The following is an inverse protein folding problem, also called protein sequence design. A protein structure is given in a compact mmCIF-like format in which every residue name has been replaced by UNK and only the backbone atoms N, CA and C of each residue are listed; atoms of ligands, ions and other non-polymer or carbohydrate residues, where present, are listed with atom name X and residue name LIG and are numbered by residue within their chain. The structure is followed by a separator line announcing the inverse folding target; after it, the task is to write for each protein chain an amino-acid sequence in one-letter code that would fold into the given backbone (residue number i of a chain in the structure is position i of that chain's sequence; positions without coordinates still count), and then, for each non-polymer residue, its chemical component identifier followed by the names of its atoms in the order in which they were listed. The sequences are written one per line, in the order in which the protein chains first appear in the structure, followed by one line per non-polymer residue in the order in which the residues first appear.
data_IF_194724866112
#
_entry.id   IF_194724866112
#
_cell.length_a   1.000
_cell.length_b   1.000
_cell.length_c   1.000
_cell.angle_alpha   90.00
_cell.angle_beta   90.00
_cell.angle_gamma   90.00
#
_symmetry.space_group_name_H-M   'P 1'
#
loop_
_entity.id
_entity.type
_entity.pdbx_description
1 polymer ?
#
# COMPACT_ATOMS: atom_id res chain seq x y z
N UNK A 1 -40.16 -36.43 -12.78
CA UNK A 1 -38.45 -36.45 -12.49
C UNK A 1 -38.10 -35.97 -11.38
N UNK A 2 -37.55 -36.65 -10.54
CA UNK A 2 -37.05 -36.18 -9.39
C UNK A 2 -35.47 -35.60 -9.32
N UNK A 3 -35.78 -33.91 -8.86
CA UNK A 3 -34.76 -32.92 -8.87
C UNK A 3 -33.17 -33.51 -8.27
N UNK A 4 -32.19 -33.84 -8.69
CA UNK A 4 -31.54 -34.51 -7.93
C UNK A 4 -30.49 -33.62 -6.74
N UNK A 5 -30.54 -34.12 -5.70
CA UNK A 5 -29.72 -32.68 -4.92
C UNK A 5 -28.21 -32.11 -5.00
N UNK A 6 -27.32 -33.18 -6.29
CA UNK A 6 -26.20 -32.97 -6.81
C UNK A 6 -26.32 -31.94 -7.90
N UNK A 7 -27.85 -31.32 -8.20
CA UNK A 7 -28.06 -30.51 -9.27
C UNK A 7 -28.32 -29.12 -9.03
N UNK A 8 -29.17 -29.25 -7.47
CA UNK A 8 -29.27 -28.06 -6.34
C UNK A 8 -27.95 -27.26 -6.09
N UNK A 9 -26.81 -28.27 -5.93
CA UNK A 9 -25.49 -27.81 -5.03
C UNK A 9 -24.81 -27.21 -6.53
N UNK A 10 -24.94 -27.54 -7.65
CA UNK A 10 -24.48 -26.73 -8.58
C UNK A 10 -24.98 -26.20 -9.24
N UNK A 11 -26.40 -25.26 -8.49
CA UNK A 11 -26.71 -24.06 -9.07
C UNK A 11 -26.19 -23.02 -7.90
N UNK A 12 -26.45 -23.48 -6.67
CA UNK A 12 -26.42 -22.93 -5.67
C UNK A 12 -25.09 -21.58 -5.48
N UNK A 13 -23.82 -22.54 -5.74
CA UNK A 13 -22.68 -22.07 -6.06
C UNK A 13 -22.50 -20.71 -6.73
N UNK A 14 -22.88 -20.87 -8.20
CA UNK A 14 -22.96 -19.56 -8.75
C UNK A 14 -23.61 -18.28 -8.44
N UNK A 15 -25.14 -18.74 -7.53
CA UNK A 15 -25.46 -17.89 -7.13
C UNK A 15 -25.16 -17.10 -5.62
N UNK A 16 -24.39 -17.59 -4.80
CA UNK A 16 -23.30 -17.78 -3.95
C UNK A 16 -22.25 -16.69 -4.05
N UNK A 17 -21.85 -17.29 -5.21
CA UNK A 17 -20.45 -16.25 -6.03
C UNK A 17 -20.97 -14.90 -6.16
N UNK A 18 -22.00 -14.82 -7.52
CA UNK A 18 -22.61 -13.93 -7.61
C UNK A 18 -22.79 -12.78 -6.32
N UNK A 19 -23.41 -13.03 -5.50
CA UNK A 19 -23.65 -12.78 -3.74
C UNK A 19 -22.75 -11.92 -3.54
N UNK A 20 -21.83 -12.53 -3.40
CA UNK A 20 -20.38 -12.33 -3.03
C UNK A 20 -19.99 -11.26 -3.38
N UNK A 21 -19.61 -11.38 -4.92
CA UNK A 21 -19.19 -10.04 -5.57
C UNK A 21 -20.03 -9.11 -5.41
N UNK A 22 -21.64 -9.03 -6.14
CA UNK A 22 -22.47 -8.07 -5.37
C UNK A 22 -21.93 -7.21 -4.16
N UNK A 23 -21.99 -7.99 -2.83
CA UNK A 23 -21.65 -7.66 -1.54
C UNK A 23 -20.03 -6.80 -1.53
N UNK A 24 -19.60 -7.79 -1.52
CA UNK A 24 -18.23 -7.06 -1.70
C UNK A 24 -17.95 -5.52 -2.40
N UNK A 25 -18.51 -5.58 -3.35
CA UNK A 25 -18.52 -4.46 -4.44
C UNK A 25 -19.04 -3.31 -3.33
N UNK A 26 -20.00 -3.45 -2.53
CA UNK A 26 -20.55 -2.19 -1.95
C UNK A 26 -19.41 -1.79 -1.02
N UNK A 27 -18.72 -2.37 -0.10
CA UNK A 27 -17.06 -2.09 0.47
C UNK A 27 -16.63 -1.10 -0.67
N UNK A 28 -16.26 0.42 0.21
CA UNK A 28 -15.45 1.13 -0.56
C UNK A 28 -14.01 0.87 -0.92
N UNK A 29 -13.20 0.94 -1.67
CA UNK A 29 -11.70 0.90 -1.17
C UNK A 29 -11.30 2.49 -0.82
N UNK A 30 -11.17 2.29 0.24
CA UNK A 30 -10.70 3.79 1.08
C UNK A 30 -9.04 3.98 0.97
N UNK A 31 -8.47 2.58 1.01
CA UNK A 31 -7.31 2.17 0.75
C UNK A 31 -6.68 2.76 -0.95
N UNK A 32 -7.62 2.96 -1.77
CA UNK A 32 -7.19 3.84 -2.87
C UNK A 32 -7.05 5.13 -3.23
N UNK A 33 -7.30 6.24 -2.12
CA UNK A 33 -7.54 7.15 -1.55
C UNK A 33 -6.24 7.90 -1.53
N UNK A 34 -5.32 6.93 -0.90
CA UNK A 34 -3.79 7.13 -0.75
C UNK A 34 -2.49 6.14 -1.34
N UNK A 35 -2.79 4.43 -1.84
CA UNK A 35 -1.99 3.98 -2.59
C UNK A 35 -2.31 3.67 -4.00
N UNK A 36 -1.39 3.71 -5.02
CA UNK A 36 -2.01 3.08 -6.21
C UNK A 36 -2.50 1.69 -6.32
N UNK A 37 -3.06 1.02 -7.24
CA UNK A 37 -3.32 -0.21 -6.93
C UNK A 37 -2.46 -0.49 -8.46
N UNK A 38 -1.77 -1.77 -8.93
CA UNK A 38 -1.15 -1.94 -10.12
C UNK A 38 -1.76 -3.77 -9.78
N UNK A 39 -1.61 -4.35 -10.92
CA UNK A 39 -1.59 -5.29 -11.05
C UNK A 39 -0.19 -6.14 -11.35
N UNK A 40 -0.07 -6.95 -10.64
CA UNK A 40 1.35 -8.04 -10.98
C UNK A 40 1.08 -9.74 -11.34
N UNK A 41 2.03 -9.90 -12.27
CA UNK A 41 1.86 -11.76 -12.53
C UNK A 41 3.28 -12.29 -12.38
N UNK A 42 3.61 -11.42 -10.86
CA UNK A 42 4.81 -12.76 -10.27
C UNK A 42 4.34 -12.55 -9.03
N UNK A 43 5.30 -13.88 -8.00
CA UNK A 43 5.22 -13.58 -6.75
C UNK A 43 5.79 -12.54 -6.01
N UNK A 44 6.59 -11.61 -6.47
CA UNK A 44 7.21 -10.27 -5.80
C UNK A 44 7.42 -9.14 -6.49
N UNK A 45 7.31 -8.02 -6.31
CA UNK A 45 7.92 -7.15 -7.33
C UNK A 45 9.17 -6.43 -6.28
N UNK A 46 10.06 -6.15 -7.36
CA UNK A 46 11.41 -5.28 -6.80
C UNK A 46 11.45 -3.73 -7.37
N UNK A 47 11.74 -2.99 -6.58
CA UNK A 47 11.51 -1.57 -7.51
C UNK A 47 13.66 -1.36 -6.93
N UNK A 48 14.05 -0.71 -7.63
CA UNK A 48 15.69 -0.52 -7.03
C UNK A 48 15.60 1.54 -7.49
N UNK A 49 15.61 1.86 -6.21
CA UNK A 49 16.25 3.59 -6.33
C UNK A 49 17.35 3.97 -7.56
N UNK A 50 17.41 4.39 -7.79
CA UNK A 50 18.28 5.17 -8.54
C UNK A 50 18.83 6.30 -8.12
N UNK A 51 20.11 6.70 -7.91
CA UNK A 51 21.11 7.79 -7.41
C UNK A 51 20.97 8.78 -9.43
N UNK A 52 20.12 9.96 -8.39
CA UNK A 52 20.15 10.70 -9.93
C UNK A 52 21.28 11.21 -9.74
N UNK A 53 21.99 12.43 -10.91
CA UNK A 53 23.25 13.01 -11.46
C UNK A 53 23.33 14.02 -10.17
N UNK A 54 24.81 14.54 -9.48
CA UNK A 54 24.82 15.67 -9.65
C UNK A 54 24.34 17.33 -10.37
N UNK A 55 24.79 18.54 -9.73
CA UNK A 55 24.35 19.58 -10.04
C UNK A 55 25.71 19.54 -11.40
N UNK A 56 25.06 19.86 -12.58
CA UNK A 56 25.51 20.10 -13.71
C UNK A 56 26.82 21.59 -13.70
N UNK A 57 28.17 21.16 -13.50
CA UNK A 57 29.09 22.49 -13.07
C UNK A 57 28.99 22.99 -14.40
N UNK A 58 29.47 24.51 -14.36
CA UNK A 58 29.54 25.33 -15.61
C UNK A 58 31.00 24.98 -16.02
N UNK A 59 30.96 24.79 -17.44
CA UNK A 59 31.88 24.63 -18.89
C UNK A 59 32.58 25.96 -19.36
N UNK A 60 33.93 25.64 -18.94
CA UNK A 60 34.72 27.40 -19.44
C UNK A 60 34.92 26.25 -21.04
N UNK A 61 35.33 27.62 -21.42
CA UNK A 61 35.58 27.18 -23.20
C UNK A 61 36.92 26.62 -23.27
N UNK A 62 37.00 25.60 -24.05
CA UNK A 62 38.36 24.93 -24.27
C UNK A 62 38.14 23.66 -23.15
N UNK A 63 37.18 23.36 -21.75
CA UNK A 63 37.00 22.76 -21.08
C UNK A 63 36.92 21.38 -21.29
N UNK A 64 37.63 20.32 -21.31
CA UNK A 64 36.45 19.25 -21.14
C UNK A 64 35.26 18.51 -20.44
N UNK A 65 34.58 18.15 -20.82
CA UNK A 65 33.33 17.92 -20.43
C UNK A 65 33.13 16.74 -19.32
N UNK A 66 32.88 17.61 -17.66
CA UNK A 66 33.04 16.62 -16.82
C UNK A 66 31.25 15.70 -17.32
N UNK A 67 31.97 13.97 -16.34
CA UNK A 67 31.07 12.85 -16.22
C UNK A 67 30.63 12.46 -15.01
N UNK A 68 29.57 12.24 -14.72
CA UNK A 68 29.20 12.15 -13.06
C UNK A 68 28.15 10.44 -13.50
N UNK A 69 28.72 10.14 -12.37
CA UNK A 69 28.06 8.15 -12.68
C UNK A 69 26.51 8.43 -11.64
N UNK A 70 25.64 7.45 -12.33
CA UNK A 70 24.39 7.15 -11.71
C UNK A 70 24.69 6.21 -11.00
N UNK A 71 24.36 5.37 -9.98
CA UNK A 71 24.51 4.35 -8.69
C UNK A 71 22.92 3.75 -8.29
N UNK A 72 23.44 2.80 -8.31
CA UNK A 72 21.45 1.77 -7.71
C UNK A 72 21.87 2.16 -6.10
N UNK A 73 20.80 1.99 -5.75
CA UNK A 73 20.74 2.56 -4.29
C UNK A 73 19.90 1.31 -3.66
N UNK A 74 19.14 1.50 -3.18
CA UNK A 74 18.38 0.43 -2.24
C UNK A 74 17.45 0.14 -3.15
N UNK A 75 17.14 -1.39 -2.98
CA UNK A 75 16.16 -2.45 -3.62
C UNK A 75 14.80 -2.07 -2.33
N UNK A 76 13.46 -1.73 -2.61
CA UNK A 76 12.56 -2.36 -2.33
C UNK A 76 11.84 -3.56 -2.73
N UNK A 77 11.36 -4.87 -1.76
CA UNK A 77 11.02 -5.90 -2.90
C UNK A 77 9.24 -6.12 -1.75
N UNK A 78 8.42 -6.11 -2.88
CA UNK A 78 6.72 -6.23 -1.92
C UNK A 78 6.37 -8.11 -2.99
N UNK A 79 6.11 -8.43 -1.39
CA UNK A 79 5.92 -9.76 -1.38
C UNK A 79 4.43 -9.92 -1.42
N UNK A 80 3.71 -10.71 -2.32
CA UNK A 80 2.12 -11.03 -2.15
C UNK A 80 1.70 -11.79 -1.37
N UNK A 81 0.89 -11.12 -0.57
CA UNK A 81 0.53 -12.55 0.12
C UNK A 81 -1.33 -12.77 0.12
N UNK A 82 -1.31 -14.25 -0.12
CA UNK A 82 -2.83 -14.39 -0.74
C UNK A 82 -3.62 -14.27 1.02
N UNK A 83 -5.01 -13.70 0.71
CA UNK A 83 -5.83 -13.30 1.79
C UNK A 83 -7.07 -14.50 1.27
N UNK A 84 -6.95 -15.31 2.02
CA UNK A 84 -8.41 -16.79 2.31
C UNK A 84 -9.25 -17.19 3.02
N UNK A 85 -10.37 -17.51 2.99
CA UNK A 85 -11.44 -17.53 3.97
C UNK A 85 -12.61 -18.18 3.28
N UNK A 86 -13.01 -19.31 3.87
CA UNK A 86 -14.18 -20.02 3.73
C UNK A 86 -15.04 -20.39 4.60
N UNK A 87 -16.48 -20.81 3.85
CA UNK A 87 -17.43 -21.00 5.09
C UNK A 87 -17.65 -22.92 4.46
N UNK A 88 -18.08 -23.62 5.20
CA UNK A 88 -19.21 -24.55 5.08
C UNK A 88 -20.07 -25.01 5.76
N UNK A 89 -21.33 -25.46 5.00
CA UNK A 89 -22.36 -25.85 5.92
C UNK A 89 -22.43 -27.63 5.42
N UNK A 90 -23.51 -27.74 6.32
CA UNK A 90 -23.24 -29.41 6.32
C UNK A 90 -24.62 -29.97 5.67
N UNK A 91 -24.59 -30.91 5.43
CA UNK A 91 -25.50 -31.70 4.84
C UNK A 91 -26.69 -32.07 5.14
N UNK A 92 -26.94 -31.99 6.67
CA UNK A 92 -27.73 -31.81 7.80
C UNK A 92 -28.42 -30.73 7.50
N UNK A 93 -28.07 -29.64 7.54
CA UNK A 93 -28.27 -28.55 7.14
C UNK A 93 -29.12 -28.22 6.31
N UNK A 94 -28.44 -28.44 4.90
CA UNK A 94 -29.18 -28.32 3.62
C UNK A 94 -30.82 -29.12 3.27
N UNK A 95 -30.54 -30.68 3.94
CA UNK A 95 -31.70 -31.12 4.63
C UNK A 95 -33.07 -30.44 5.10
N UNK A 96 -32.51 -30.04 6.32
CA UNK A 96 -33.75 -29.03 6.73
C UNK A 96 -34.05 -27.77 5.83
N UNK A 97 -33.38 -27.20 5.54
CA UNK A 97 -33.58 -26.35 3.98
C UNK A 97 -33.43 -24.62 4.85
N UNK A 98 -32.82 -25.13 6.26
CA UNK A 98 -31.84 -23.95 6.74
C UNK A 98 -30.90 -23.25 5.92
N UNK A 99 -30.97 -23.55 4.68
CA UNK A 99 -29.11 -22.98 4.45
C UNK A 99 -29.46 -21.98 3.05
N UNK A 100 -30.70 -21.46 3.04
CA UNK A 100 -30.88 -19.93 1.82
C UNK A 100 -30.95 -18.74 2.61
N UNK A 101 -31.52 -18.96 3.54
CA UNK A 101 -31.06 -17.78 4.51
C UNK A 101 -29.49 -17.61 5.42
N UNK A 102 -28.93 -18.83 5.34
CA UNK A 102 -27.97 -18.85 6.58
C UNK A 102 -26.73 -18.78 5.51
N UNK A 103 -26.90 -19.35 4.28
CA UNK A 103 -25.93 -19.35 3.33
C UNK A 103 -25.81 -17.57 2.88
N UNK A 104 -26.93 -17.01 2.49
CA UNK A 104 -26.76 -15.47 1.63
C UNK A 104 -26.20 -14.74 2.85
N UNK A 105 -26.54 -14.94 4.09
CA UNK A 105 -26.14 -14.15 5.43
C UNK A 105 -24.55 -14.29 5.59
N UNK A 106 -23.81 -15.80 5.64
CA UNK A 106 -22.48 -16.18 5.88
C UNK A 106 -21.65 -15.07 4.73
N UNK A 107 -22.10 -15.44 3.20
CA UNK A 107 -21.76 -14.98 2.03
C UNK A 107 -21.19 -13.53 2.26
N UNK A 108 -22.28 -12.69 2.45
CA UNK A 108 -22.39 -11.37 2.89
C UNK A 108 -21.29 -11.20 4.22
N UNK A 109 -21.24 -11.75 5.18
CA UNK A 109 -20.17 -11.78 6.22
C UNK A 109 -18.99 -12.03 5.72
N UNK A 110 -18.83 -12.96 4.93
CA UNK A 110 -17.77 -13.10 3.96
C UNK A 110 -16.91 -12.27 3.22
N UNK A 111 -17.44 -11.43 2.90
CA UNK A 111 -16.97 -10.29 1.99
C UNK A 111 -16.94 -8.91 2.57
N UNK A 112 -17.39 -9.23 3.70
CA UNK A 112 -17.17 -8.18 4.73
C UNK A 112 -15.40 -8.16 4.78
N UNK A 113 -15.76 -9.33 5.88
CA UNK A 113 -14.41 -10.11 6.42
C UNK A 113 -13.24 -9.96 5.42
N UNK A 114 -13.40 -10.32 3.88
CA UNK A 114 -12.40 -10.19 3.23
C UNK A 114 -12.13 -8.22 2.81
N UNK A 115 -12.82 -7.31 2.78
CA UNK A 115 -12.98 -6.15 2.59
C UNK A 115 -12.21 -5.87 3.41
N UNK A 116 -12.42 -5.58 5.01
CA UNK A 116 -12.21 -5.30 6.21
C UNK A 116 -10.25 -5.44 5.81
N UNK A 117 -10.54 -6.78 5.91
CA UNK A 117 -8.74 -7.44 6.19
C UNK A 117 -7.63 -6.66 5.15
N UNK A 118 -8.12 -6.40 3.65
CA UNK A 118 -7.55 -5.38 2.51
C UNK A 118 -6.92 -4.20 3.43
N UNK A 119 -8.56 -3.60 3.71
CA UNK A 119 -8.52 -2.47 4.99
C UNK A 119 -7.18 -2.25 5.84
N UNK A 120 -7.18 -3.09 6.79
CA UNK A 120 -6.35 -3.18 7.32
C UNK A 120 -5.25 -3.66 7.28
N UNK A 121 -4.84 -4.04 6.22
CA UNK A 121 -3.38 -4.24 5.61
C UNK A 121 -2.95 -3.01 5.27
N UNK A 122 -3.79 -2.29 4.47
CA UNK A 122 -3.18 -0.68 3.99
C UNK A 122 -2.80 0.13 4.94
N UNK A 123 -4.03 0.04 5.82
CA UNK A 123 -3.81 0.83 7.28
C UNK A 123 -2.50 0.70 7.96
N UNK A 124 -2.05 -0.52 8.29
CA UNK A 124 -1.06 -1.17 8.84
C UNK A 124 -0.08 -0.49 8.39
N UNK A 125 0.28 0.07 7.30
CA UNK A 125 1.57 0.69 6.44
C UNK A 125 1.81 2.18 7.43
N UNK A 126 0.44 2.56 7.51
CA UNK A 126 0.52 4.40 8.26
C UNK A 126 0.90 4.21 9.85
N UNK A 127 0.11 3.07 9.97
CA UNK A 127 0.09 3.04 11.72
C UNK A 127 1.49 2.38 11.98
N UNK A 128 2.19 1.68 11.51
CA UNK A 128 3.27 1.98 11.75
C UNK A 128 4.79 2.38 11.11
N UNK A 129 3.97 3.80 10.85
CA UNK A 129 5.17 3.94 9.59
C UNK A 129 6.38 5.19 10.69
N UNK A 130 6.60 4.92 11.97
CA UNK A 130 7.38 5.91 13.17
C UNK A 130 7.60 4.19 13.92
N UNK A 131 7.26 3.19 13.48
CA UNK A 131 7.77 1.66 14.34
C UNK A 131 9.05 0.95 13.52
N UNK A 132 10.55 1.63 14.54
CA UNK A 132 11.47 0.78 14.15
C UNK A 132 11.42 -0.67 13.80
N UNK A 133 10.75 -1.32 14.59
CA UNK A 133 10.15 -2.66 14.17
C UNK A 133 10.01 -2.90 12.58
N UNK A 134 9.55 -1.85 11.48
CA UNK A 134 8.93 -2.60 10.58
C UNK A 134 9.55 -1.70 9.44
N UNK A 135 10.48 -2.14 8.98
CA UNK A 135 11.61 -1.18 8.50
C UNK A 135 11.29 -1.64 6.48
N UNK A 136 11.63 -0.59 5.74
CA UNK A 136 11.15 -0.65 4.46
C UNK A 136 12.80 -1.43 3.39
N UNK A 137 12.85 -0.24 2.65
CA UNK A 137 14.07 -0.95 1.44
C UNK A 137 15.36 -0.57 1.56
N UNK A 138 15.39 0.57 2.08
CA UNK A 138 16.68 1.50 2.48
C UNK A 138 16.88 0.99 4.04
N UNK A 139 15.98 0.37 4.93
CA UNK A 139 16.52 -0.27 6.19
C UNK A 139 15.72 0.06 7.30
N UNK A 140 15.20 1.31 7.39
CA UNK A 140 14.25 2.23 8.33
C UNK A 140 12.68 2.38 8.02
N UNK A 141 12.22 2.98 9.15
CA UNK A 141 10.39 2.98 9.03
C UNK A 141 10.36 4.32 8.19
N UNK A 142 9.07 3.63 7.43
CA UNK A 142 8.55 4.92 6.54
C UNK A 142 8.84 6.28 6.88
N UNK A 143 8.59 6.71 8.00
CA UNK A 143 9.27 8.23 8.54
C UNK A 143 9.71 8.32 9.41
N UNK A 144 11.10 8.88 9.13
CA UNK A 144 12.63 8.72 9.81
C UNK A 144 13.29 9.81 9.80
N UNK A 145 14.38 10.50 10.51
CA UNK A 145 14.96 11.56 10.39
C UNK A 145 16.27 10.55 9.91
N UNK A 146 16.55 9.47 9.64
CA UNK A 146 18.32 8.64 9.50
C UNK A 146 17.64 8.03 8.14
N UNK A 147 17.23 8.57 6.92
CA UNK A 147 17.21 7.64 5.91
C UNK A 147 18.52 7.67 4.83
N UNK A 148 18.83 6.54 5.03
CA UNK A 148 20.44 6.24 4.31
C UNK A 148 20.29 6.82 3.42
N UNK A 149 21.70 7.55 2.77
CA UNK A 149 21.97 8.27 1.73
C UNK A 149 23.04 7.58 0.90
N UNK A 150 22.97 7.47 -0.36
CA UNK A 150 24.41 6.40 -0.67
C UNK A 150 25.64 7.08 -0.63
N UNK A 151 25.60 8.62 -1.06
CA UNK A 151 26.74 9.56 -0.90
C UNK A 151 27.25 9.37 0.91
N UNK A 152 26.57 8.84 1.40
CA UNK A 152 26.73 8.99 3.04
C UNK A 152 25.96 10.30 3.67
N UNK A 153 25.36 10.34 4.99
CA UNK A 153 24.96 11.00 5.68
C UNK A 153 23.35 10.47 5.53
N UNK A 154 22.46 11.23 5.61
CA UNK A 154 20.69 11.04 6.13
C UNK A 154 20.21 12.09 5.85
N UNK A 155 18.83 11.57 5.17
CA UNK A 155 17.59 12.74 5.35
C UNK A 155 16.57 12.42 6.33
N UNK A 156 15.93 13.49 6.39
CA UNK A 156 14.72 13.30 7.29
C UNK A 156 13.43 13.77 6.24
N UNK A 157 12.44 12.80 6.82
CA UNK A 157 10.73 13.31 6.50
C UNK A 157 9.99 13.55 7.39
N UNK A 158 10.96 13.40 8.78
CA UNK A 158 10.14 13.85 9.79
C UNK A 158 10.08 15.45 10.24
N UNK A 159 9.50 15.86 10.68
CA UNK A 159 9.67 17.73 11.71
C UNK A 159 10.70 17.38 12.54
N UNK A 160 11.50 18.39 12.96
CA UNK A 160 12.51 18.36 13.40
C UNK A 160 11.51 18.54 15.00
N UNK A 161 10.31 18.81 15.65
CA UNK A 161 9.95 18.64 16.89
C UNK A 161 8.74 18.60 16.45
N UNK A 162 7.78 17.20 16.80
CA UNK A 162 6.66 16.88 16.64
C UNK A 162 5.52 17.78 17.39
N UNK A 163 4.48 18.20 17.00
CA UNK A 163 3.85 19.45 17.40
C UNK A 163 2.17 18.97 16.86
N UNK A 164 1.58 19.23 17.56
CA UNK A 164 -0.26 19.26 17.41
C UNK A 164 -0.21 19.09 15.98
N UNK A 165 -1.32 19.23 15.19
CA UNK A 165 -2.10 19.71 13.87
C UNK A 165 -2.57 21.02 14.23
N UNK A 166 -2.06 21.93 13.82
CA UNK A 166 -2.27 23.55 13.99
C UNK A 166 -2.09 24.24 12.65
N UNK A 167 -2.11 25.59 12.40
CA UNK A 167 -2.06 26.40 10.78
C UNK A 167 -0.43 26.51 11.00
N UNK A 168 -0.12 26.68 12.14
CA UNK A 168 1.75 26.67 12.22
C UNK A 168 2.54 25.21 11.71
N UNK A 169 2.13 24.67 12.39
CA UNK A 169 2.67 23.18 12.12
C UNK A 169 2.41 22.83 10.68
N UNK A 170 1.02 23.13 10.27
CA UNK A 170 1.01 22.65 8.87
C UNK A 170 2.14 23.84 7.74
N UNK A 171 2.15 25.06 7.85
CA UNK A 171 3.17 25.55 7.21
C UNK A 171 4.05 24.97 7.53
N UNK A 172 4.33 24.76 8.68
CA UNK A 172 6.36 24.19 8.50
C UNK A 172 6.45 22.77 7.94
N UNK A 173 4.92 22.13 8.03
CA UNK A 173 5.21 20.79 7.37
C UNK A 173 5.66 21.07 5.71
N UNK A 174 4.87 21.93 4.99
CA UNK A 174 4.80 22.57 4.01
C UNK A 174 5.85 23.13 3.30
N UNK A 175 6.33 24.45 3.87
CA UNK A 175 7.93 24.62 4.02
C UNK A 175 8.97 23.38 3.61
N UNK A 176 8.53 22.51 5.15
CA UNK A 176 9.68 21.27 4.65
C UNK A 176 9.76 20.71 3.69
N UNK A 177 8.75 20.31 3.52
CA UNK A 177 8.28 19.42 1.95
C UNK A 177 9.14 20.00 0.80
N UNK A 178 8.42 21.64 0.93
CA UNK A 178 9.49 22.03 -0.34
C UNK A 178 10.63 22.18 0.00
N UNK A 179 11.68 22.13 1.04
CA UNK A 179 12.86 21.97 0.89
C UNK A 179 13.66 20.72 0.68
N UNK A 180 12.66 19.49 0.92
CA UNK A 180 13.44 17.91 0.63
C UNK A 180 13.90 17.95 -0.65
N UNK A 181 15.28 17.45 -0.55
CA UNK A 181 16.33 16.89 -1.59
C UNK A 181 16.37 15.17 -1.62
N UNK A 182 17.04 15.46 -3.10
CA UNK A 182 17.66 14.15 -3.90
C UNK A 182 18.37 13.66 -3.37
N UNK A 183 19.53 12.17 -3.29
CA UNK A 183 19.94 11.22 -3.24
C UNK A 183 21.62 12.31 -3.30
N UNK A 184 21.56 13.54 -4.26
CA UNK A 184 22.65 14.46 -4.66
C UNK A 184 22.86 15.81 -3.78
N UNK A 185 21.34 16.20 -3.13
CA UNK A 185 21.23 17.33 -2.46
C UNK A 185 20.57 18.47 -3.48
N UNK A 186 20.00 18.17 -4.62
CA UNK A 186 19.29 19.00 -5.09
C UNK A 186 17.67 19.08 -4.95
N UNK A 187 17.10 19.90 -5.20
CA UNK A 187 15.75 20.00 -4.81
C UNK A 187 14.87 19.56 -5.80
N UNK A 188 14.06 18.71 -5.17
CA UNK A 188 13.25 17.50 -5.97
C UNK A 188 11.63 18.40 -6.28
N UNK A 189 11.42 19.55 -5.52
CA UNK A 189 10.07 20.62 -6.02
C UNK A 189 8.94 19.27 -5.26
N UNK A 190 8.89 19.13 -4.64
CA UNK A 190 7.94 18.48 -3.82
C UNK A 190 7.16 19.07 -3.12
N UNK A 191 5.46 18.42 -3.58
CA UNK A 191 3.98 19.49 -3.60
C UNK A 191 3.65 18.75 -2.26
N UNK A 192 2.85 18.85 -1.35
CA UNK A 192 2.29 18.21 -0.54
C UNK A 192 0.77 18.48 -1.41
N UNK A 193 -0.28 16.97 -1.23
CA UNK A 193 -1.21 16.73 -2.23
C UNK A 193 -2.46 16.20 -1.28
N UNK A 194 -2.39 15.72 -0.31
CA UNK A 194 -2.92 15.14 1.05
C UNK A 194 -2.82 15.43 2.34
N UNK A 195 -3.77 15.36 2.87
CA UNK A 195 -3.61 15.22 4.63
C UNK A 195 -4.44 14.05 4.60
N UNK A 196 -4.07 13.19 5.61
CA UNK A 196 -4.48 12.46 6.33
C UNK A 196 -4.55 12.29 7.79
N UNK A 197 -5.77 12.85 8.00
CA UNK A 197 -6.13 12.57 9.68
C UNK A 197 -6.60 11.07 10.04
N UNK A 198 -6.63 10.58 11.37
CA UNK A 198 -7.19 9.72 12.15
C UNK A 198 -8.75 9.18 11.82
#
# INVERSE_FOLDING_TARGET
MAISRAQLLKELLPGLNALFGLEYAKYGEEHAEIFESESSDRSFEEETKLSGFSAAPVKDEGSAIEYDNAQEAFTARYTHETVAMGFSITEEAIEDNLYDSLSSRYTKALARAMAYTKQVKAATILNNAFSSGTTYGDGVELCSTAHPLISGGTNSNEPATAADLNETSLEAAIIQIAGWTDERGLLIAAKPKKLVIP
#
